data_IF_417918346004
#
_entry.id   IF_417918346004
#
_cell.length_a   1.000
_cell.length_b   1.000
_cell.length_c   1.000
_cell.angle_alpha   90.00
_cell.angle_beta   90.00
_cell.angle_gamma   90.00
#
_symmetry.space_group_name_H-M   'P 1'
#
loop_
_entity.id
_entity.type
_entity.pdbx_description
1 polymer ?
#
# COMPACT_ATOMS: atom_id res chain seq x y z
N UNK A 1 6.16 -0.59 25.21
CA UNK A 1 4.56 -1.59 24.98
C UNK A 1 5.33 -2.55 24.26
N UNK A 2 4.69 -3.87 24.32
CA UNK A 2 4.84 -5.25 23.16
C UNK A 2 4.51 -4.57 21.92
N UNK A 3 5.85 -4.96 21.30
CA UNK A 3 5.40 -4.72 20.02
C UNK A 3 4.24 -6.20 19.65
N UNK A 4 3.15 -5.18 18.96
CA UNK A 4 2.33 -6.19 18.14
C UNK A 4 2.80 -7.12 17.16
N UNK A 5 2.91 -8.30 16.84
CA UNK A 5 2.96 -9.28 15.77
C UNK A 5 2.28 -8.77 14.74
N UNK A 6 2.64 -8.90 13.42
CA UNK A 6 2.16 -8.16 12.17
C UNK A 6 1.48 -9.51 11.82
N UNK A 7 -0.20 -9.58 11.64
CA UNK A 7 -0.73 -10.47 11.30
C UNK A 7 -1.30 -10.66 9.86
N UNK A 8 -1.34 -9.44 9.43
CA UNK A 8 -1.12 -9.53 7.77
C UNK A 8 0.10 -9.76 7.14
N UNK A 9 -0.43 -10.68 6.03
CA UNK A 9 1.12 -11.15 4.85
C UNK A 9 0.67 -9.93 3.84
N UNK A 10 2.21 -10.08 3.86
CA UNK A 10 2.16 -8.75 2.68
C UNK A 10 3.02 -9.54 1.38
N UNK A 11 2.31 -8.98 -0.21
CA UNK A 11 2.83 -9.48 -1.03
C UNK A 11 3.42 -8.46 -1.82
N UNK A 12 4.37 -7.62 -2.40
CA UNK A 12 5.54 -8.44 -1.61
C UNK A 12 5.74 -7.85 -0.26
N UNK A 13 6.93 -8.16 0.86
CA UNK A 13 6.76 -8.66 1.75
C UNK A 13 7.85 -7.30 2.84
N UNK A 14 9.19 -7.10 2.08
CA UNK A 14 9.90 -6.29 2.16
C UNK A 14 10.05 -5.08 1.38
N UNK A 15 9.97 -4.97 0.01
CA UNK A 15 10.29 -3.59 -0.59
C UNK A 15 9.01 -3.38 -2.14
N UNK A 16 8.72 -2.92 -1.87
CA UNK A 16 7.88 -2.35 -2.82
C UNK A 16 8.86 -1.03 -4.36
N UNK A 17 8.87 -2.30 -5.20
CA UNK A 17 9.39 -1.57 -6.07
C UNK A 17 8.37 -1.02 -7.65
N UNK A 18 8.83 -0.04 -8.07
CA UNK A 18 7.71 1.14 -8.92
C UNK A 18 9.33 1.34 -10.04
N UNK A 19 9.19 0.43 -11.07
CA UNK A 19 9.74 0.12 -12.12
C UNK A 19 9.58 1.47 -13.52
N UNK A 20 10.69 2.07 -13.54
CA UNK A 20 10.69 3.25 -14.70
C UNK A 20 9.92 2.78 -16.13
N UNK A 21 9.82 3.57 -16.72
CA UNK A 21 10.37 5.45 -17.00
C UNK A 21 9.55 5.80 -15.86
N UNK A 22 10.24 6.93 -15.19
CA UNK A 22 9.58 7.94 -14.47
C UNK A 22 9.56 9.42 -15.17
N UNK A 23 8.73 9.04 -16.54
CA UNK A 23 8.57 10.00 -17.32
C UNK A 23 6.74 10.16 -17.20
N UNK A 24 6.23 8.92 -16.67
CA UNK A 24 4.71 8.80 -16.21
C UNK A 24 4.32 8.27 -15.01
N UNK A 25 3.03 8.40 -14.81
CA UNK A 25 2.58 8.21 -13.71
C UNK A 25 2.64 5.71 -13.18
N UNK A 26 3.81 5.48 -12.34
CA UNK A 26 4.09 4.48 -12.40
C UNK A 26 3.23 4.10 -11.13
N UNK A 27 2.17 2.55 -11.71
CA UNK A 27 1.62 2.13 -10.53
C UNK A 27 2.23 0.92 -10.18
N UNK A 28 2.01 0.40 -9.09
CA UNK A 28 2.42 -1.33 -8.65
C UNK A 28 1.62 -1.33 -7.12
N UNK A 29 1.23 -2.52 -7.27
CA UNK A 29 0.34 -3.24 -6.12
C UNK A 29 0.80 -4.42 -5.18
N UNK A 30 0.90 -3.75 -4.13
CA UNK A 30 1.14 -4.87 -2.34
C UNK A 30 -0.40 -5.10 -2.55
N UNK A 31 -0.08 -6.51 -2.55
CA UNK A 31 -1.38 -7.75 -1.54
C UNK A 31 -1.28 -7.52 0.11
N UNK A 32 -2.41 -7.45 0.40
CA UNK A 32 -2.40 -7.38 1.90
C UNK A 32 -3.54 -8.84 1.94
N UNK A 33 -2.89 -9.53 2.83
CA UNK A 33 -3.59 -11.01 3.03
C UNK A 33 -3.81 -11.15 4.67
N UNK A 34 -5.57 -11.47 4.81
CA UNK A 34 -5.63 -11.50 6.22
C UNK A 34 -5.96 -13.01 6.72
N UNK A 35 -4.84 -14.04 6.92
CA UNK A 35 -4.81 -15.60 7.47
C UNK A 35 -5.92 -15.73 8.53
N UNK A 36 -5.99 -14.43 9.24
CA UNK A 36 -6.70 -14.42 10.41
C UNK A 36 -8.44 -15.14 10.00
N UNK A 37 -9.15 -15.37 11.81
CA UNK A 37 -10.88 -15.62 11.58
C UNK A 37 -10.96 -14.35 11.96
N UNK A 38 -10.51 -13.38 12.09
CA UNK A 38 -11.37 -12.06 12.26
C UNK A 38 -10.68 -11.01 11.96
N UNK A 39 -11.74 -10.16 11.25
CA UNK A 39 -11.69 -8.61 10.71
C UNK A 39 -10.54 -7.68 11.01
N UNK A 40 -9.63 -7.70 10.06
CA UNK A 40 -8.50 -6.51 10.44
C UNK A 40 -8.27 -5.25 10.15
N UNK A 41 -8.25 -4.35 9.85
CA UNK A 41 -8.20 -2.75 10.06
C UNK A 41 -6.66 -2.69 9.18
N UNK A 42 -6.68 -2.06 8.43
CA UNK A 42 -5.23 -1.53 8.30
C UNK A 42 -5.34 -0.12 7.43
N UNK A 43 -3.79 0.59 7.70
CA UNK A 43 -4.12 1.80 7.20
C UNK A 43 -2.61 1.91 6.70
N UNK A 44 -2.16 2.25 5.52
CA UNK A 44 -0.55 2.44 4.93
C UNK A 44 -0.50 4.16 4.83
N UNK A 45 0.43 4.58 5.62
CA UNK A 45 1.44 5.66 5.79
C UNK A 45 2.70 5.53 4.44
N UNK A 46 2.99 6.47 3.84
CA UNK A 46 4.18 6.62 3.52
C UNK A 46 4.70 7.87 4.01
N UNK A 47 6.05 8.02 3.64
CA UNK A 47 6.92 9.37 4.11
C UNK A 47 7.11 10.31 2.99
N UNK A 48 6.49 9.68 2.06
CA UNK A 48 6.39 11.65 0.96
C UNK A 48 4.87 11.11 0.62
N UNK A 49 4.41 11.99 1.27
CA UNK A 49 2.80 11.37 0.21
C UNK A 49 2.26 12.75 -0.63
N UNK A 50 3.18 14.06 -1.24
CA UNK A 50 3.34 14.20 -2.16
C UNK A 50 3.25 13.66 -3.32
N UNK A 51 4.73 12.65 -3.26
CA UNK A 51 5.09 11.91 -4.34
C UNK A 51 4.17 10.90 -4.42
N UNK A 52 3.70 10.22 -3.83
CA UNK A 52 3.03 8.43 -3.77
C UNK A 52 1.54 8.81 -3.07
N UNK A 53 0.90 8.58 -4.28
CA UNK A 53 -1.09 7.96 -3.66
C UNK A 53 -0.97 6.85 -3.77
N UNK A 54 -1.82 6.68 -2.73
CA UNK A 54 -2.20 5.31 -2.59
C UNK A 54 -3.80 4.86 -2.29
N UNK A 55 -4.08 3.75 -2.81
CA UNK A 55 -5.52 3.66 -2.96
C UNK A 55 -5.42 1.91 -3.08
N UNK A 56 -6.75 1.39 -2.07
CA UNK A 56 -7.33 2.13 -0.55
C UNK A 56 -6.00 2.98 -0.10
N UNK A 57 -6.53 3.91 0.90
CA UNK A 57 -5.33 4.01 1.97
C UNK A 57 -5.81 3.42 3.25
N UNK A 58 -7.02 2.87 3.73
CA UNK A 58 -6.97 2.60 4.59
C UNK A 58 -8.51 1.41 4.52
N UNK A 59 -8.56 0.39 5.48
CA UNK A 59 -9.65 -0.17 5.05
C UNK A 59 -10.14 -1.58 6.14
N UNK A 60 -10.95 -2.47 5.72
CA UNK A 60 -10.95 -3.60 6.59
C UNK A 60 -10.87 -4.04 5.99
N UNK A 61 -10.10 -5.68 5.75
CA UNK A 61 -9.90 -6.76 5.41
C UNK A 61 -10.49 -7.60 6.18
N UNK A 62 -11.70 -8.62 5.63
CA UNK A 62 -12.50 -9.55 6.45
C UNK A 62 -10.99 -10.77 6.72
N UNK A 63 -11.87 -12.26 7.58
CA UNK A 63 -11.62 -13.09 7.93
C UNK A 63 -11.40 -13.92 6.39
N UNK A 64 -10.07 -14.47 6.35
CA UNK A 64 -9.42 -15.14 5.16
C UNK A 64 -9.69 -14.63 3.98
N UNK A 65 -9.86 -12.90 3.70
CA UNK A 65 -9.93 -12.01 2.63
C UNK A 65 -8.25 -11.82 2.42
N UNK A 66 -8.30 -11.21 1.00
CA UNK A 66 -7.32 -10.83 0.76
C UNK A 66 -7.24 -9.05 -0.04
N UNK A 67 -6.97 -7.96 -0.03
CA UNK A 67 -6.97 -6.67 -0.95
C UNK A 67 -6.13 -6.06 -1.77
N UNK A 68 -6.12 -5.72 -3.00
CA UNK A 68 -4.86 -5.18 -3.65
C UNK A 68 -4.87 -3.78 -3.10
N UNK A 69 -3.71 -3.23 -2.85
CA UNK A 69 -3.72 -1.82 -2.56
C UNK A 69 -2.44 -1.18 -3.65
N UNK A 70 -3.24 -0.34 -4.80
CA UNK A 70 -2.66 -0.02 -5.45
C UNK A 70 -1.78 1.07 -5.51
N UNK A 71 -0.45 1.44 -5.23
CA UNK A 71 1.11 2.61 -4.33
C UNK A 71 0.83 2.75 -6.43
N UNK A 72 1.08 4.74 -6.46
CA UNK A 72 1.11 5.22 -7.93
C UNK A 72 2.05 5.88 -7.15
N UNK A 73 3.23 6.36 -8.15
CA UNK A 73 4.57 7.26 -7.95
C UNK A 73 4.11 8.42 -8.97
N UNK A 74 4.16 9.72 -8.71
CA UNK A 74 3.95 11.26 -9.22
C UNK A 74 5.17 11.11 -9.95
N UNK A 75 5.28 11.52 -11.10
CA UNK A 75 6.62 12.54 -11.63
C UNK A 75 6.32 13.47 -11.21
N UNK A 76 7.69 14.14 -10.98
CA UNK A 76 8.04 15.45 -10.21
C UNK A 76 7.62 16.76 -10.98
N UNK A 77 7.05 16.21 -12.53
CA UNK A 77 6.20 17.43 -12.88
C UNK A 77 4.77 17.96 -12.34
N UNK A 78 3.94 16.91 -11.92
CA UNK A 78 2.44 16.70 -11.60
C UNK A 78 2.86 17.13 -10.24
N UNK A 79 3.15 18.18 -9.60
CA UNK A 79 3.05 18.29 -8.15
C UNK A 79 2.21 19.77 -8.06
N UNK A 80 0.83 19.72 -8.84
CA UNK A 80 0.10 20.88 -8.73
C UNK A 80 -1.48 20.59 -9.66
N UNK A 81 -2.18 19.34 -8.69
CA UNK A 81 -3.72 19.11 -8.81
C UNK A 81 -3.55 18.49 -7.33
N UNK A 82 -3.81 18.38 -6.53
CA UNK A 82 -4.51 17.70 -5.11
C UNK A 82 -5.79 18.24 -4.91
#
# INVERSE_FOLDING_TARGET
MAKVEQVLSLEPQHELKFRGPFTDVVTTNLKLGNPTDRNVCFKVKTTAPRRYCVRPNSGIIDAGASINVSGRRWTSDEEDSA
#
